data_IF_564215318338
#
_entry.id   IF_564215318338
#
_cell.length_a   1.000
_cell.length_b   1.000
_cell.length_c   1.000
_cell.angle_alpha   90.00
_cell.angle_beta   90.00
_cell.angle_gamma   90.00
#
_symmetry.space_group_name_H-M   'P 1'
#
loop_
_entity.id
_entity.type
_entity.pdbx_description
1 polymer ?
#
# COMPACT_ATOMS: atom_id res chain seq x y z
N UNK A 1 -21.09 -13.63 -11.26
CA UNK A 1 -21.66 -12.10 -11.38
C UNK A 1 -21.97 -11.37 -12.48
N UNK A 2 -23.33 -11.45 -13.36
CA UNK A 2 -23.42 -11.10 -14.99
C UNK A 2 -22.77 -9.89 -15.07
N UNK A 3 -22.00 -10.11 -16.46
CA UNK A 3 -21.23 -9.01 -16.78
C UNK A 3 -22.46 -7.22 -17.02
N UNK A 4 -23.86 -7.87 -17.34
CA UNK A 4 -24.83 -6.75 -17.42
C UNK A 4 -25.09 -6.31 -15.65
N UNK A 5 -25.02 -7.58 -14.82
CA UNK A 5 -25.24 -6.65 -13.38
C UNK A 5 -24.45 -6.22 -12.78
N UNK A 6 -22.77 -6.21 -13.58
CA UNK A 6 -21.85 -5.02 -12.97
C UNK A 6 -21.86 -3.66 -13.90
N UNK A 7 -22.22 -3.85 -15.11
CA UNK A 7 -22.17 -2.73 -15.78
C UNK A 7 -23.41 -1.83 -15.10
N UNK A 8 -24.77 -2.22 -14.66
CA UNK A 8 -26.00 -1.27 -14.27
C UNK A 8 -25.68 -1.13 -12.62
N UNK A 9 -25.16 -1.85 -12.07
CA UNK A 9 -24.39 -1.34 -10.77
C UNK A 9 -23.26 -0.09 -10.49
N UNK A 10 -22.47 -0.03 -11.76
CA UNK A 10 -21.55 1.28 -12.28
C UNK A 10 -22.25 2.19 -12.55
N UNK A 11 -23.21 1.87 -13.65
CA UNK A 11 -24.31 2.87 -13.70
C UNK A 11 -24.77 3.25 -12.50
N UNK A 12 -25.44 2.97 -11.57
CA UNK A 12 -26.08 3.50 -10.38
C UNK A 12 -24.93 4.25 -9.42
N UNK A 13 -23.67 3.74 -9.81
CA UNK A 13 -22.74 4.40 -8.65
C UNK A 13 -21.91 5.62 -9.83
N UNK A 14 -21.92 6.09 -10.62
CA UNK A 14 -21.45 7.03 -11.67
C UNK A 14 -21.98 8.20 -11.99
N UNK A 15 -23.22 8.38 -11.06
CA UNK A 15 -24.06 9.82 -10.56
C UNK A 15 -23.19 10.37 -9.11
N UNK A 16 -22.69 11.93 -9.85
CA UNK A 16 -22.25 12.74 -8.48
C UNK A 16 -23.01 12.61 -7.37
N UNK A 17 -24.11 12.76 -7.55
CA UNK A 17 -25.24 13.32 -6.28
C UNK A 17 -25.38 11.93 -5.68
N UNK A 18 -25.55 10.82 -6.17
CA UNK A 18 -25.75 9.77 -5.68
C UNK A 18 -24.69 9.11 -4.99
N UNK A 19 -23.47 9.14 -5.65
CA UNK A 19 -22.05 8.90 -4.82
C UNK A 19 -21.90 10.16 -3.82
N UNK A 20 -22.10 11.50 -4.09
CA UNK A 20 -22.64 12.03 -2.48
C UNK A 20 -23.68 11.78 -1.28
N UNK A 21 -24.71 11.32 -1.96
CA UNK A 21 -25.37 10.56 -0.88
C UNK A 21 -24.70 9.16 0.03
N UNK A 22 -24.24 8.51 -0.56
CA UNK A 22 -23.36 7.75 -0.25
C UNK A 22 -22.53 7.51 0.72
N UNK A 23 -21.85 8.91 0.50
CA UNK A 23 -21.03 9.57 1.20
C UNK A 23 -21.25 9.92 2.78
N UNK A 24 -22.23 11.08 2.38
CA UNK A 24 -23.16 11.59 3.35
C UNK A 24 -23.39 10.71 4.54
N UNK A 25 -24.35 9.43 4.53
CA UNK A 25 -24.48 8.00 4.85
C UNK A 25 -23.54 7.63 5.52
N UNK A 26 -22.17 7.01 5.07
CA UNK A 26 -21.11 6.98 5.46
C UNK A 26 -20.37 7.87 6.75
N UNK A 27 -20.27 8.80 6.17
CA UNK A 27 -19.45 9.70 7.59
C UNK A 27 -20.69 10.00 8.73
N UNK A 28 -21.88 9.55 8.11
CA UNK A 28 -23.01 9.80 9.63
C UNK A 28 -22.58 8.78 10.91
N UNK A 29 -23.20 9.66 12.08
CA UNK A 29 -22.66 8.29 13.23
C UNK A 29 -23.33 7.53 13.39
N UNK A 30 -24.19 7.01 12.76
CA UNK A 30 -25.09 6.15 12.55
C UNK A 30 -25.08 5.17 11.45
N UNK A 31 -24.31 5.47 10.77
CA UNK A 31 -24.41 4.67 9.57
C UNK A 31 -25.91 5.24 8.50
N UNK A 32 -26.55 5.93 8.79
CA UNK A 32 -28.03 6.26 8.32
C UNK A 32 -28.53 7.73 8.34
N UNK A 33 -29.19 8.05 7.60
CA UNK A 33 -29.52 9.40 7.17
C UNK A 33 -31.18 9.16 6.98
N UNK A 34 -31.70 10.65 7.01
CA UNK A 34 -33.26 10.80 6.61
C UNK A 34 -33.22 11.59 5.07
N UNK A 35 -34.15 11.31 3.95
CA UNK A 35 -33.39 12.18 2.83
C UNK A 35 -34.12 13.41 3.14
N UNK A 36 -34.56 14.48 4.33
CA UNK A 36 -34.68 15.77 4.70
C UNK A 36 -33.29 16.22 5.11
N UNK A 37 -31.92 15.28 6.38
CA UNK A 37 -31.21 15.76 6.00
C UNK A 37 -30.09 15.87 4.95
N UNK A 38 -30.33 14.87 4.16
CA UNK A 38 -29.32 14.59 2.73
C UNK A 38 -30.18 15.80 1.30
N UNK A 39 -31.03 16.43 1.25
CA UNK A 39 -31.26 17.10 0.77
C UNK A 39 -30.50 18.92 1.29
N UNK A 40 -31.05 19.07 2.61
CA UNK A 40 -29.73 19.85 3.21
C UNK A 40 -28.38 20.18 3.04
N UNK A 41 -28.24 19.29 3.02
CA UNK A 41 -26.61 18.77 3.03
C UNK A 41 -25.91 19.05 1.63
N UNK A 42 -26.74 18.45 0.50
CA UNK A 42 -26.33 18.79 -0.82
C UNK A 42 -27.17 20.21 -1.42
N UNK A 43 -27.90 20.58 -1.03
CA UNK A 43 -28.46 22.19 -1.22
C UNK A 43 -29.21 21.77 -2.32
N UNK A 44 -30.11 20.82 -2.75
CA UNK A 44 -30.98 20.05 -2.92
C UNK A 44 -32.41 20.12 -2.83
N UNK A 45 -33.33 19.92 -3.74
CA UNK A 45 -34.59 19.95 -3.75
C UNK A 45 -35.02 18.60 -3.26
N UNK A 46 -35.90 18.54 -2.04
CA UNK A 46 -35.95 17.08 -1.58
C UNK A 46 -36.52 16.22 -2.82
N UNK A 47 -37.31 16.50 -3.68
CA UNK A 47 -38.38 15.22 -4.81
C UNK A 47 -37.05 14.94 -5.29
N UNK A 48 -35.59 15.83 -5.52
CA UNK A 48 -34.11 15.22 -6.04
C UNK A 48 -33.72 14.31 -5.17
N UNK A 49 -33.87 14.57 -4.60
CA UNK A 49 -32.76 13.75 -3.82
C UNK A 49 -33.59 12.09 -3.36
N UNK A 50 -35.08 12.40 -3.29
CA UNK A 50 -35.99 11.08 -2.91
C UNK A 50 -35.74 10.33 -4.27
N UNK A 51 -35.60 10.70 -5.40
CA UNK A 51 -35.38 10.12 -7.05
C UNK A 51 -33.90 9.75 -6.73
N UNK A 52 -33.12 9.59 -6.11
CA UNK A 52 -31.70 9.32 -6.01
C UNK A 52 -31.96 8.08 -5.12
N UNK A 53 -32.48 8.90 -4.26
CA UNK A 53 -32.39 7.87 -3.03
C UNK A 53 -33.59 6.51 -3.44
N UNK A 54 -34.61 6.09 -3.91
CA UNK A 54 -35.18 5.58 -4.55
C UNK A 54 -34.39 4.51 -5.97
N UNK A 55 -33.47 5.05 -6.57
CA UNK A 55 -32.94 4.22 -7.54
C UNK A 55 -31.89 3.57 -7.02
N UNK A 56 -31.07 4.11 -5.37
CA UNK A 56 -30.54 3.55 -4.85
C UNK A 56 -30.92 1.73 -4.18
N UNK A 57 -32.75 2.56 -3.47
CA UNK A 57 -32.74 1.32 -2.96
C UNK A 57 -33.72 0.20 -4.34
N UNK A 58 -34.12 0.71 -5.00
CA UNK A 58 -34.63 -0.10 -6.26
C UNK A 58 -33.00 -0.69 -6.78
N UNK A 59 -32.21 -0.85 -6.79
CA UNK A 59 -30.81 -1.15 -7.16
C UNK A 59 -29.82 -2.34 -5.66
N UNK A 60 -30.62 -1.86 -5.13
CA UNK A 60 -30.25 -2.61 -3.59
C UNK A 60 -29.28 -2.00 -3.18
N UNK A 61 -28.95 -0.64 -3.51
CA UNK A 61 -27.51 -0.14 -2.47
C UNK A 61 -27.82 0.23 -1.19
N UNK A 62 -29.00 0.87 -1.25
CA UNK A 62 -29.60 1.25 0.07
C UNK A 62 -30.91 0.50 0.24
N UNK A 63 -30.69 0.52 1.58
CA UNK A 63 -31.92 -0.40 2.75
C UNK A 63 -32.90 1.53 2.87
N UNK A 64 -34.30 0.32 3.46
CA UNK A 64 -34.99 1.89 4.34
C UNK A 64 -35.49 1.20 5.36
N UNK A 65 -35.47 1.82 6.34
CA UNK A 65 -35.90 1.22 7.90
C UNK A 65 -37.06 2.51 8.59
N UNK A 66 -38.12 2.20 8.49
CA UNK A 66 -39.02 3.19 8.90
C UNK A 66 -39.50 3.31 10.74
N UNK A 67 -38.86 4.60 11.28
CA UNK A 67 -38.70 4.56 12.16
C UNK A 67 -40.11 5.67 12.80
N UNK A 68 -41.35 5.07 13.48
CA UNK A 68 -42.28 6.23 13.68
C UNK A 68 -42.50 6.88 12.54
N UNK A 69 -42.33 8.11 12.79
CA UNK A 69 -42.93 9.13 11.64
C UNK A 69 -41.66 9.43 10.59
N UNK A 70 -40.88 8.81 10.69
CA UNK A 70 -39.07 8.92 9.42
C UNK A 70 -39.02 7.72 9.03
N UNK A 71 -38.16 8.05 8.01
CA UNK A 71 -37.97 6.80 6.95
C UNK A 71 -35.98 6.99 7.08
N UNK A 72 -35.52 6.49 7.88
CA UNK A 72 -34.18 6.09 7.78
C UNK A 72 -33.59 5.62 6.83
N UNK A 73 -32.54 5.53 5.56
CA UNK A 73 -31.75 4.89 5.16
C UNK A 73 -30.01 4.87 5.07
N UNK A 74 -29.79 3.55 5.04
CA UNK A 74 -29.07 3.13 5.48
C UNK A 74 -28.38 2.42 4.28
N UNK A 75 -26.78 2.15 4.01
CA UNK A 75 -25.90 1.26 2.90
C UNK A 75 -26.37 -0.48 2.98
N UNK A 76 -27.10 -0.95 2.47
CA UNK A 76 -27.51 -2.11 2.70
C UNK A 76 -26.21 -2.88 2.86
N UNK A 77 -26.43 -4.26 4.02
CA UNK A 77 -24.79 -5.05 4.07
C UNK A 77 -24.46 -5.76 2.69
N UNK A 78 -24.80 -5.87 1.87
CA UNK A 78 -24.09 -6.69 0.67
C UNK A 78 -24.31 -6.18 -0.29
N UNK A 79 -24.00 -4.49 -0.05
CA UNK A 79 -23.34 -3.33 -0.75
C UNK A 79 -22.72 -2.40 -0.15
N UNK A 80 -22.19 -3.03 1.31
CA UNK A 80 -21.10 -2.26 1.84
C UNK A 80 -19.77 -1.83 1.24
N UNK A 81 -19.60 -3.32 0.89
CA UNK A 81 -18.62 -3.69 -0.25
C UNK A 81 -17.80 -3.04 -1.26
N UNK A 82 -18.78 -3.14 -1.88
CA UNK A 82 -19.25 -2.63 -3.72
C UNK A 82 -19.14 -0.93 -3.41
N UNK A 83 -19.95 -0.32 -2.11
CA UNK A 83 -19.64 0.86 -2.19
C UNK A 83 -18.69 1.49 -1.77
N UNK A 84 -17.81 1.25 -0.98
CA UNK A 84 -16.76 1.27 -0.33
C UNK A 84 -15.67 1.46 -1.31
N UNK A 85 -15.49 0.32 -1.99
CA UNK A 85 -14.84 0.66 -3.48
C UNK A 85 -15.28 1.48 -4.05
N UNK A 86 -15.99 1.90 -4.30
CA UNK A 86 -16.27 2.83 -5.35
C UNK A 86 -16.21 4.50 -4.97
N UNK A 87 -16.38 4.70 -3.74
CA UNK A 87 -16.35 5.85 -3.28
C UNK A 87 -15.28 6.30 -3.56
N UNK A 88 -14.67 7.51 -3.39
CA UNK A 88 -13.00 7.83 -3.10
C UNK A 88 -12.83 7.63 -1.73
N UNK A 89 -11.84 6.48 -1.99
CA UNK A 89 -11.06 6.53 -0.27
C UNK A 89 -11.49 8.59 0.35
N UNK A 90 -12.47 8.35 0.90
CA UNK A 90 -12.98 9.72 1.26
C UNK A 90 -11.50 9.63 2.56
N UNK A 91 -10.95 10.88 2.93
CA UNK A 91 -9.82 11.30 3.60
C UNK A 91 -10.23 10.28 4.84
N UNK A 92 -9.18 9.31 4.95
CA UNK A 92 -9.73 8.11 6.11
C UNK A 92 -9.84 9.28 7.64
N UNK A 93 -10.93 9.31 7.97
CA UNK A 93 -10.16 9.60 9.83
C UNK A 93 -8.97 9.31 10.32
N UNK A 94 -7.68 10.16 10.01
CA UNK A 94 -6.78 9.33 10.03
C UNK A 94 -6.61 8.19 11.43
N UNK A 95 -6.12 7.66 11.05
CA UNK A 95 -5.92 6.01 11.76
C UNK A 95 -6.41 6.41 13.41
N UNK A 96 -7.28 6.57 13.80
CA UNK A 96 -8.14 7.28 14.69
C UNK A 96 -6.95 6.89 15.80
N UNK A 97 -6.60 8.23 16.74
CA UNK A 97 -5.60 8.27 17.63
C UNK A 97 -5.43 6.77 18.58
N UNK A 98 -6.49 6.30 19.07
CA UNK A 98 -6.64 4.94 19.53
C UNK A 98 -6.46 3.67 18.77
N UNK A 99 -6.39 3.93 17.32
CA UNK A 99 -5.86 2.78 16.53
C UNK A 99 -4.70 2.57 16.16
N UNK A 100 -3.62 3.89 16.31
CA UNK A 100 -2.48 4.08 16.79
C UNK A 100 -1.95 3.60 17.27
N UNK A 101 -2.38 3.90 19.45
CA UNK A 101 -1.88 3.63 20.17
C UNK A 101 -2.07 2.00 20.36
N UNK A 102 -3.39 1.32 19.40
CA UNK A 102 -3.28 -0.27 19.59
C UNK A 102 -1.95 -0.70 18.69
N UNK A 103 -2.30 0.01 17.47
CA UNK A 103 -0.39 -0.68 16.94
C UNK A 103 0.80 -0.72 17.72
N UNK A 104 1.10 0.86 18.66
CA UNK A 104 2.03 1.11 19.39
C UNK A 104 2.13 -0.05 20.29
N UNK A 105 0.86 -0.60 21.34
CA UNK A 105 0.90 -1.48 22.01
C UNK A 105 1.58 -2.79 21.61
N UNK A 106 0.88 -3.27 20.06
CA UNK A 106 0.85 -4.26 19.79
C UNK A 106 2.28 -4.64 19.68
N UNK A 107 2.97 -3.24 19.32
CA UNK A 107 4.28 -3.42 18.36
C UNK A 107 5.24 -3.40 19.64
N UNK A 108 5.10 -2.56 20.74
CA UNK A 108 5.67 -2.51 22.15
C UNK A 108 6.49 -4.04 22.70
N UNK A 109 4.86 -4.86 22.38
CA UNK A 109 5.28 -5.82 23.02
C UNK A 109 6.05 -7.04 22.46
N UNK A 110 6.12 -6.89 21.02
CA UNK A 110 6.83 -7.58 19.92
C UNK A 110 8.21 -6.85 20.23
N UNK A 111 8.61 -5.85 20.20
CA UNK A 111 9.88 -5.08 20.74
C UNK A 111 10.50 -5.50 22.15
N UNK A 112 9.62 -5.65 22.75
CA UNK A 112 10.40 -5.67 23.82
C UNK A 112 11.25 -6.04 24.34
N UNK A 113 12.15 -5.56 25.60
CA UNK A 113 14.00 -5.75 25.29
C UNK A 113 14.49 -5.47 24.21
N UNK A 114 14.18 -4.29 22.88
CA UNK A 114 14.92 -3.87 22.28
C UNK A 114 14.58 -2.38 22.26
N UNK A 115 13.64 -2.31 22.21
CA UNK A 115 13.05 -0.91 22.48
C UNK A 115 12.35 -0.41 23.72
N UNK A 116 12.33 0.74 24.01
CA UNK A 116 11.39 1.13 24.73
C UNK A 116 10.04 1.59 24.16
N UNK A 117 8.67 1.48 25.09
CA UNK A 117 7.05 1.83 24.15
C UNK A 117 7.61 3.26 23.92
N UNK A 118 8.06 3.99 24.19
CA UNK A 118 8.16 5.67 23.52
C UNK A 118 8.81 5.88 22.17
N UNK A 119 9.69 4.99 22.38
CA UNK A 119 10.40 4.65 21.15
C UNK A 119 9.56 3.94 19.94
N UNK A 120 8.75 3.09 20.28
CA UNK A 120 8.12 2.22 19.52
C UNK A 120 7.08 3.14 18.92
N UNK A 121 5.86 4.07 19.94
CA UNK A 121 5.00 4.86 19.58
C UNK A 121 5.43 6.02 18.43
N UNK A 122 6.76 6.53 19.33
CA UNK A 122 7.33 7.42 18.10
C UNK A 122 7.55 6.90 16.63
N UNK A 123 7.76 6.12 16.21
CA UNK A 123 8.39 4.85 15.23
C UNK A 123 6.59 4.69 14.45
N UNK A 124 5.78 4.53 15.01
CA UNK A 124 4.65 4.38 14.79
C UNK A 124 3.74 5.64 14.02
N UNK A 125 3.73 6.43 14.95
CA UNK A 125 3.44 7.70 14.50
C UNK A 125 3.74 8.61 13.31
N UNK A 126 5.47 8.53 13.79
CA UNK A 126 6.30 9.19 12.53
C UNK A 126 5.82 8.50 11.13
N UNK A 127 5.85 6.86 10.88
CA UNK A 127 5.42 5.89 10.06
C UNK A 127 4.07 6.63 9.95
N UNK A 128 2.61 6.72 10.33
CA UNK A 128 1.49 6.97 9.97
C UNK A 128 2.06 8.24 8.66
N UNK A 129 2.25 9.37 10.11
CA UNK A 129 2.97 10.60 9.05
C UNK A 129 3.14 10.63 7.53
N UNK A 130 4.48 10.22 7.25
CA UNK A 130 4.71 9.47 6.19
C UNK A 130 4.30 8.89 5.28
N UNK A 131 3.65 8.16 5.39
CA UNK A 131 2.80 7.51 4.12
C UNK A 131 1.26 8.04 4.75
N UNK A 132 0.57 9.17 5.03
CA UNK A 132 -0.32 9.80 5.43
C UNK A 132 -0.30 11.28 4.31
N UNK A 133 0.92 11.93 4.14
CA UNK A 133 1.22 12.84 3.72
C UNK A 133 0.64 12.63 1.76
N UNK A 134 1.25 11.15 1.37
CA UNK A 134 1.11 10.59 0.07
C UNK A 134 0.19 9.15 -0.19
N UNK A 135 -0.39 9.12 0.60
CA UNK A 135 -1.58 8.16 0.86
C UNK A 135 -3.26 8.57 0.19
N UNK A 136 -3.25 7.97 -1.32
CA UNK A 136 -4.15 8.26 -2.36
C UNK A 136 -5.30 7.52 -2.10
N UNK A 137 -5.24 6.13 -0.87
CA UNK A 137 -5.71 5.18 -0.37
C UNK A 137 -5.94 5.09 1.12
N UNK A 138 -6.58 5.63 1.69
CA UNK A 138 -6.79 5.73 3.15
C UNK A 138 -6.88 5.00 3.83
N UNK A 139 -8.01 3.71 3.22
CA UNK A 139 -8.67 2.57 4.11
C UNK A 139 -7.36 1.70 4.69
N UNK A 140 -6.27 1.39 4.26
CA UNK A 140 -5.32 0.19 4.34
C UNK A 140 -4.48 0.90 5.83
N UNK A 141 -4.06 2.46 5.53
CA UNK A 141 -3.20 3.33 6.11
C UNK A 141 -2.49 2.72 7.25
N UNK A 142 -3.52 2.16 8.56
CA UNK A 142 -2.88 1.89 9.71
C UNK A 142 -2.27 0.23 9.34
N UNK A 143 -2.57 -0.26 8.68
CA UNK A 143 -2.17 -1.40 8.32
C UNK A 143 -0.68 -1.31 7.67
N UNK A 144 -0.29 -0.53 6.65
CA UNK A 144 0.70 -0.16 5.80
C UNK A 144 1.62 0.71 6.88
N UNK A 145 0.88 1.45 8.38
CA UNK A 145 1.44 2.09 9.01
C UNK A 145 2.10 1.44 9.96
N UNK A 146 1.32 -0.10 10.59
CA UNK A 146 2.56 -1.31 11.40
C UNK A 146 3.11 -1.89 10.31
N UNK A 147 3.16 -1.99 8.92
CA UNK A 147 4.23 -3.15 8.09
C UNK A 147 5.35 -1.83 8.18
N UNK A 148 5.25 -0.83 8.01
CA UNK A 148 6.42 1.16 8.02
C UNK A 148 6.94 0.42 9.08
N UNK A 149 6.61 0.68 10.00
CA UNK A 149 6.88 0.75 11.77
C UNK A 149 7.77 -0.48 11.98
N UNK A 150 7.06 -1.73 11.74
CA UNK A 150 7.93 -2.91 11.77
C UNK A 150 9.08 -2.85 10.72
N UNK A 151 9.12 -2.83 9.75
CA UNK A 151 10.69 -2.73 9.03
C UNK A 151 11.45 -1.47 9.42
N UNK A 152 10.96 -0.34 9.88
CA UNK A 152 11.85 0.54 10.23
C UNK A 152 12.30 0.40 11.76
N UNK A 153 11.95 0.02 12.55
CA UNK A 153 12.21 -0.57 13.97
C UNK A 153 13.41 -2.09 13.83
N UNK A 154 13.13 -2.91 12.70
CA UNK A 154 13.92 -4.36 12.26
C UNK A 154 14.83 -3.51 11.70
N UNK A 155 15.16 -1.86 11.19
CA UNK A 155 16.25 -1.78 10.57
C UNK A 155 16.81 -1.14 11.52
N UNK A 156 16.28 0.05 12.06
CA UNK A 156 17.06 0.74 13.97
C UNK A 156 17.79 -0.68 14.35
N UNK A 157 17.34 -1.78 14.99
CA UNK A 157 17.60 -2.78 15.51
C UNK A 157 18.92 -3.60 15.07
N UNK A 158 19.01 -3.63 13.50
CA UNK A 158 20.16 -4.29 12.95
C UNK A 158 21.11 -2.93 12.73
N UNK A 159 20.85 -1.72 12.89
CA UNK A 159 22.61 -0.93 12.95
C UNK A 159 22.94 -1.18 14.02
N UNK A 160 22.51 -1.61 15.24
CA UNK A 160 23.42 -1.91 16.16
C UNK A 160 24.14 -3.19 16.06
N UNK A 161 24.00 -3.92 15.15
CA UNK A 161 24.62 -5.30 14.57
C UNK A 161 25.95 -5.30 13.82
N UNK A 162 26.76 -5.73 14.13
CA UNK A 162 28.04 -5.65 13.15
C UNK A 162 27.60 -5.81 11.47
N UNK A 163 28.51 -4.70 11.03
CA UNK A 163 28.26 -4.85 9.38
C UNK A 163 28.96 -5.70 8.67
N UNK A 164 27.56 -6.87 7.60
CA UNK A 164 28.29 -8.01 7.46
C UNK A 164 27.64 -9.14 8.04
N UNK A 165 26.73 -8.65 9.48
CA UNK A 165 26.32 -9.84 9.73
C UNK A 165 25.50 -11.10 8.88
N UNK A 166 24.60 -12.13 8.80
CA UNK A 166 24.23 -12.65 8.27
C UNK A 166 22.57 -12.85 8.54
N UNK A 167 21.78 -12.83 7.65
CA UNK A 167 21.79 -13.15 6.57
C UNK A 167 22.37 -11.58 6.09
N UNK A 168 22.87 -11.39 4.69
CA UNK A 168 23.24 -9.94 4.18
C UNK A 168 22.14 -8.92 3.57
N UNK A 169 21.92 -7.47 4.22
CA UNK A 169 20.83 -6.44 3.77
C UNK A 169 20.92 -6.01 2.68
N UNK A 170 20.20 -5.82 1.61
CA UNK A 170 20.39 -5.34 0.52
C UNK A 170 18.74 -4.10 0.25
N UNK A 171 19.12 -2.78 -0.04
CA UNK A 171 18.10 -1.81 -0.05
C UNK A 171 18.03 -1.58 -1.76
N UNK A 172 16.67 -2.09 -2.29
CA UNK A 172 16.73 -1.17 -3.12
C UNK A 172 15.74 -0.03 -3.49
N UNK A 173 16.50 1.32 -3.95
CA UNK A 173 15.93 2.69 -3.82
C UNK A 173 15.33 3.44 -5.44
N UNK A 174 14.27 3.52 -5.87
CA UNK A 174 13.77 4.26 -6.55
C UNK A 174 12.86 5.10 -6.78
N UNK A 175 12.84 6.59 -7.62
CA UNK A 175 12.25 7.19 -7.54
C UNK A 175 10.84 7.34 -6.83
N UNK A 176 9.73 6.48 -7.16
CA UNK A 176 8.33 6.22 -6.65
C UNK A 176 8.45 4.84 -5.84
N UNK A 177 9.14 4.03 -5.98
CA UNK A 177 9.24 3.01 -5.00
C UNK A 177 7.86 1.82 -5.80
N UNK A 178 7.39 1.61 -6.99
CA UNK A 178 6.37 1.25 -7.46
C UNK A 178 6.35 0.60 -8.51
N UNK A 179 7.71 0.36 -9.46
CA UNK A 179 8.18 -0.13 -10.34
C UNK A 179 10.17 -1.23 -10.34
N UNK A 180 10.85 -0.31 -10.44
CA UNK A 180 12.45 -0.84 -10.55
C UNK A 180 12.42 -1.56 -9.40
N UNK A 181 12.39 -0.53 -8.32
CA UNK A 181 12.89 -1.40 -6.80
C UNK A 181 12.12 -2.31 -5.99
N UNK A 182 11.03 -2.29 -7.00
CA UNK A 182 9.65 -3.32 -6.44
C UNK A 182 9.99 -4.85 -7.21
N UNK A 183 10.47 -4.76 -8.56
CA UNK A 183 10.74 -5.56 -9.61
C UNK A 183 11.83 -6.68 -8.53
N UNK A 184 12.90 -5.49 -8.61
CA UNK A 184 14.27 -5.93 -7.75
C UNK A 184 14.55 -6.73 -6.48
N UNK A 185 13.78 -6.18 -5.90
CA UNK A 185 13.09 -6.94 -4.44
C UNK A 185 12.89 -8.38 -4.68
N UNK A 186 11.31 -8.37 -5.63
CA UNK A 186 10.65 -9.71 -5.64
C UNK A 186 11.64 -10.73 -6.09
N UNK A 187 12.21 -10.39 -7.31
CA UNK A 187 13.03 -11.28 -7.86
C UNK A 187 14.17 -11.82 -6.97
N UNK A 188 14.61 -10.65 -6.01
CA UNK A 188 16.03 -11.63 -5.42
C UNK A 188 15.41 -11.79 -4.01
N UNK A 189 13.94 -12.20 -3.83
CA UNK A 189 13.45 -12.16 -2.54
C UNK A 189 13.30 -13.77 -3.30
N UNK A 190 12.65 -13.99 -4.15
CA UNK A 190 12.16 -15.49 -5.13
C UNK A 190 13.50 -16.27 -4.74
N UNK A 191 14.39 -15.92 -5.09
CA UNK A 191 15.78 -16.13 -5.58
C UNK A 191 16.15 -16.39 -4.12
N UNK A 192 16.44 -15.63 -3.75
CA UNK A 192 17.36 -15.72 -2.07
C UNK A 192 16.63 -16.64 -1.30
N UNK A 193 15.26 -16.54 -0.95
CA UNK A 193 15.14 -16.46 0.58
C UNK A 193 15.34 -15.52 1.50
N UNK A 194 15.62 -16.53 3.10
CA UNK A 194 15.83 -16.28 3.45
C UNK A 194 17.48 -15.80 3.89
N UNK A 195 17.87 -16.28 2.89
CA UNK A 195 19.44 -15.62 2.59
C UNK A 195 19.98 -14.84 2.41
N UNK A 196 19.33 -13.86 2.50
CA UNK A 196 19.42 -12.04 1.95
C UNK A 196 17.90 -11.27 2.72
N UNK A 197 18.20 -10.71 3.59
CA UNK A 197 16.98 -9.29 3.90
C UNK A 197 16.96 -8.45 2.50
N UNK A 198 15.65 -8.51 2.06
CA UNK A 198 15.19 -7.25 0.93
C UNK A 198 14.45 -5.86 1.46
N UNK A 199 14.52 -4.86 1.50
CA UNK A 199 13.94 -3.43 1.84
C UNK A 199 14.25 -3.05 0.14
N UNK A 200 12.94 -2.04 0.03
CA UNK A 200 12.52 -1.20 -0.84
C UNK A 200 12.21 0.18 -0.15
N UNK A 201 12.56 1.24 -1.04
CA UNK A 201 12.13 2.87 -0.36
C UNK A 201 12.54 3.27 -2.15
N UNK A 202 11.65 4.82 -2.04
CA UNK A 202 11.96 6.01 -2.77
C UNK A 202 11.86 7.18 -2.31
N UNK A 203 12.58 8.13 -2.96
CA UNK A 203 12.66 9.10 -2.51
C UNK A 203 10.84 10.17 -3.01
N UNK A 204 10.36 9.81 -3.58
CA UNK A 204 8.93 10.43 -4.22
C UNK A 204 8.02 8.93 -4.07
N UNK A 205 7.50 8.12 -3.36
CA UNK A 205 6.73 7.14 -3.50
C UNK A 205 5.65 7.43 -4.20
N UNK A 206 5.17 6.60 -4.75
CA UNK A 206 3.91 6.55 -5.73
C UNK A 206 2.70 6.14 -4.46
N UNK A 207 1.38 6.29 -4.99
CA UNK A 207 -0.10 5.16 -3.83
C UNK A 207 -0.16 4.15 -4.05
N UNK A 208 0.70 3.32 -5.17
CA UNK A 208 0.38 2.13 -4.97
C UNK A 208 1.43 1.51 -5.98
N UNK A 209 1.61 0.14 -6.25
CA UNK A 209 2.77 -0.55 -6.79
C UNK A 209 1.65 -0.29 -8.25
N UNK A 210 2.37 0.17 -9.50
CA UNK A 210 1.81 -0.35 -10.46
C UNK A 210 1.45 -1.76 -10.99
N UNK A 211 0.51 -1.65 -11.68
CA UNK A 211 -0.37 -3.27 -12.02
C UNK A 211 0.53 -4.07 -13.25
N UNK A 212 1.29 -2.82 -14.03
CA UNK A 212 2.05 -3.64 -15.22
C UNK A 212 3.16 -4.06 -14.46
N UNK A 213 4.17 -3.87 -13.16
CA UNK A 213 4.90 -4.43 -12.98
C UNK A 213 4.11 -5.67 -12.09
N UNK A 214 3.39 -5.40 -11.40
CA UNK A 214 2.95 -6.58 -10.38
C UNK A 214 2.62 -7.67 -11.95
N UNK A 215 1.74 -7.62 -13.20
CA UNK A 215 1.59 -8.44 -14.44
C UNK A 215 2.66 -8.92 -14.92
N UNK A 216 3.98 -8.59 -15.04
CA UNK A 216 5.43 -8.54 -15.44
C UNK A 216 5.73 -9.78 -14.37
N UNK A 217 5.59 -9.38 -13.23
CA UNK A 217 6.47 -10.29 -11.95
C UNK A 217 5.34 -12.06 -12.00
N UNK A 218 4.31 -11.69 -12.56
CA UNK A 218 3.15 -12.37 -12.51
C UNK A 218 3.26 -13.50 -13.59
N UNK A 219 4.23 -13.72 -14.10
CA UNK A 219 4.29 -13.88 -15.64
C UNK A 219 5.45 -14.97 -15.79
N UNK A 220 6.36 -14.47 -14.12
CA UNK A 220 7.36 -15.68 -14.44
C UNK A 220 7.52 -16.28 -12.67
N UNK A 221 5.95 -16.55 -12.76
CA UNK A 221 5.58 -16.83 -11.29
C UNK A 221 6.50 -16.01 -9.73
N UNK A 222 7.07 -14.72 -9.91
CA UNK A 222 7.59 -13.92 -8.97
C UNK A 222 6.25 -13.32 -7.88
N UNK A 223 6.17 -13.46 -7.29
CA UNK A 223 4.91 -12.85 -6.11
C UNK A 223 5.48 -11.44 -5.84
N UNK A 224 4.56 -10.50 -5.64
CA UNK A 224 5.06 -9.13 -5.30
C UNK A 224 4.91 -8.90 -3.76
N UNK A 225 4.05 -9.89 -3.25
CA UNK A 225 3.53 -10.12 -1.38
C UNK A 225 2.76 -8.92 -1.46
N UNK A 226 3.06 -8.84 0.34
CA UNK A 226 2.27 -7.18 0.68
C UNK A 226 3.10 -6.21 0.71
N UNK A 227 4.06 -5.77 -0.48
CA UNK A 227 4.62 -4.82 -1.05
C UNK A 227 3.98 -3.61 -1.19
N UNK A 228 4.13 -2.41 -0.60
CA UNK A 228 3.87 -0.83 -0.88
C UNK A 228 4.83 0.16 -1.21
N UNK A 229 4.43 0.99 -1.85
CA UNK A 229 5.52 2.19 -2.12
C UNK A 229 5.56 2.92 -0.88
N UNK A 230 6.70 3.14 -0.04
CA UNK A 230 7.47 3.77 1.21
C UNK A 230 8.42 4.81 1.26
N UNK A 231 8.41 5.95 2.05
CA UNK A 231 9.86 6.82 1.57
C UNK A 231 11.08 6.26 2.38
N UNK A 232 12.04 6.91 2.05
CA UNK A 232 13.40 6.06 1.97
C UNK A 232 12.97 6.68 3.72
N UNK A 233 13.93 5.79 4.66
CA UNK A 233 14.32 6.61 5.60
C UNK A 233 15.72 6.54 6.11
N UNK A 234 16.26 7.00 7.42
CA UNK A 234 17.57 6.83 7.42
C UNK A 234 17.84 5.70 7.81
N UNK A 235 17.39 4.77 8.79
CA UNK A 235 17.88 3.49 9.37
C UNK A 235 17.84 2.32 8.32
N UNK A 236 17.14 2.29 7.35
CA UNK A 236 17.10 1.28 6.07
C UNK A 236 18.14 1.54 5.66
N UNK A 237 19.36 2.89 5.26
CA UNK A 237 19.92 2.87 4.57
C UNK A 237 20.97 2.51 5.17
N UNK A 238 21.23 2.46 6.89
CA UNK A 238 22.26 2.43 7.36
C UNK A 238 22.12 0.77 7.82
N UNK A 239 21.06 -0.32 7.92
CA UNK A 239 21.06 -1.49 8.26
C UNK A 239 21.46 -1.97 7.08
N UNK A 240 21.55 -1.37 5.87
CA UNK A 240 21.70 -2.05 4.76
C UNK A 240 23.63 -2.60 4.47
N UNK A 241 23.45 -3.24 3.91
CA UNK A 241 25.02 -4.25 3.21
C UNK A 241 25.33 -3.31 2.11
N UNK A 242 24.19 -3.57 1.16
CA UNK A 242 24.21 -3.35 0.15
C UNK A 242 23.27 -1.89 -0.58
N UNK A 243 23.22 -0.95 -0.88
CA UNK A 243 22.03 -0.16 -1.57
C UNK A 243 22.35 0.08 -3.12
N UNK A 244 21.32 0.03 -3.53
CA UNK A 244 21.39 -0.40 -4.77
C UNK A 244 19.85 0.66 -5.58
N UNK A 245 20.91 1.77 -5.86
CA UNK A 245 20.12 2.95 -6.65
C UNK A 245 19.42 2.86 -7.76
N UNK A 246 17.96 3.29 -8.38
CA UNK A 246 17.76 3.08 -9.38
C UNK A 246 17.06 4.49 -10.12
N UNK A 247 17.94 5.53 -10.41
CA UNK A 247 17.25 6.72 -10.83
C UNK A 247 17.18 7.68 -9.90
N UNK A 248 16.87 7.33 -8.71
CA UNK A 248 16.58 8.65 -7.28
C UNK A 248 17.42 9.34 -7.61
N UNK A 249 18.70 9.79 -8.18
CA UNK A 249 19.88 10.81 -8.17
C UNK A 249 20.18 10.94 -6.20
N UNK A 250 20.63 12.27 -5.87
CA UNK A 250 21.65 12.10 -4.62
C UNK A 250 20.38 12.27 -3.46
N UNK A 251 18.94 11.55 -4.07
CA UNK A 251 18.80 11.62 -2.51
C UNK A 251 18.89 10.93 -1.50
N UNK A 252 19.42 9.44 -1.58
CA UNK A 252 20.17 8.48 -1.16
C UNK A 252 21.49 9.51 0.22
N UNK A 253 21.40 9.30 1.28
CA UNK A 253 22.48 9.50 2.03
C UNK A 253 23.75 8.50 1.94
N UNK A 254 25.57 8.67 2.11
CA UNK A 254 25.96 7.70 1.90
C UNK A 254 26.74 7.76 2.89
N UNK A 255 26.86 6.45 3.63
CA UNK A 255 27.27 6.07 4.66
C UNK A 255 28.27 4.91 4.57
N UNK A 256 29.26 5.43 5.51
CA UNK A 256 30.97 4.46 5.36
C UNK A 256 30.67 2.83 5.36
N UNK A 257 31.33 1.86 4.77
CA UNK A 257 31.47 0.30 5.60
C UNK A 257 29.96 -0.14 4.78
N UNK A 258 29.54 0.41 3.81
CA UNK A 258 28.28 0.28 2.80
C UNK A 258 28.63 -0.27 1.50
N UNK A 259 28.33 -0.76 0.76
CA UNK A 259 28.57 -0.92 -0.97
C UNK A 259 27.08 0.05 -1.79
N UNK A 260 27.60 0.85 -2.49
CA UNK A 260 26.75 1.09 -3.19
C UNK A 260 26.68 1.17 -4.91
N UNK A 261 25.52 0.85 -5.52
CA UNK A 261 25.21 0.58 -6.49
C UNK A 261 24.29 1.11 -7.31
N UNK A 262 25.19 1.51 -8.34
CA UNK A 262 24.27 2.51 -9.14
C UNK A 262 23.48 1.69 -10.50
N UNK A 263 22.15 1.72 -10.83
CA UNK A 263 21.94 0.84 -11.94
C UNK A 263 21.00 1.80 -12.90
N UNK A 264 21.64 1.66 -13.73
CA UNK A 264 21.14 2.89 -14.92
C UNK A 264 20.08 1.97 -15.56
N UNK A 265 18.92 2.02 -15.20
CA UNK A 265 17.52 1.48 -15.90
C UNK A 265 16.58 2.73 -16.40
N UNK A 266 15.54 2.07 -17.43
CA UNK A 266 14.95 3.09 -17.91
C UNK A 266 13.86 2.72 -17.18
N UNK A 267 12.92 4.09 -16.84
CA UNK A 267 11.30 4.02 -16.10
C UNK A 267 10.12 3.11 -17.07
N UNK A 268 9.96 2.28 -16.11
CA UNK A 268 8.92 1.62 -16.36
C UNK A 268 7.47 2.23 -16.38
N UNK A 269 7.58 3.47 -15.60
CA UNK A 269 6.15 4.06 -15.52
C UNK A 269 4.89 4.58 -16.62
N UNK A 270 5.93 4.67 -17.54
CA UNK A 270 4.93 5.16 -18.91
C UNK A 270 5.07 4.07 -19.72
N UNK A 271 5.60 3.30 -19.71
CA UNK A 271 5.88 2.46 -21.05
C UNK A 271 5.17 0.73 -20.86
N UNK A 272 4.70 0.59 -22.36
CA UNK A 272 3.88 -0.96 -22.79
C UNK A 272 4.37 -1.86 -22.00
N UNK A 273 3.51 -3.12 -21.48
CA UNK A 273 4.30 -4.22 -20.71
C UNK A 273 5.47 -4.93 -21.42
N UNK A 274 5.50 -4.72 -22.62
CA UNK A 274 6.61 -5.40 -23.49
C UNK A 274 7.99 -4.71 -23.01
N UNK A 275 7.84 -3.78 -23.01
CA UNK A 275 9.11 -2.96 -23.09
C UNK A 275 9.44 -3.25 -21.17
N UNK A 276 8.56 -2.84 -20.43
CA UNK A 276 8.67 -3.49 -19.05
C UNK A 276 8.80 -4.83 -18.59
N UNK A 277 9.06 -5.72 -19.39
CA UNK A 277 9.53 -7.09 -19.52
C UNK A 277 11.22 -7.18 -19.65
N UNK A 278 11.38 -6.46 -20.58
CA UNK A 278 12.79 -5.95 -21.09
C UNK A 278 13.56 -5.34 -19.39
N UNK A 279 12.90 -4.75 -19.00
CA UNK A 279 13.36 -3.90 -17.49
C UNK A 279 13.55 -4.96 -16.78
N UNK A 280 12.33 -5.86 -16.83
CA UNK A 280 12.39 -6.80 -15.70
C UNK A 280 13.54 -8.08 -16.35
N UNK A 281 13.98 -8.18 -17.02
CA UNK A 281 14.78 -9.08 -17.63
C UNK A 281 16.16 -8.84 -17.25
N UNK A 282 16.53 -7.18 -17.97
CA UNK A 282 17.81 -6.66 -17.80
C UNK A 282 17.88 -6.91 -15.87
N UNK A 283 16.59 -6.71 -14.80
CA UNK A 283 16.72 -6.10 -13.39
C UNK A 283 17.18 -7.84 -12.99
N UNK A 284 16.11 -9.15 -13.93
CA UNK A 284 16.50 -10.03 -13.01
C UNK A 284 18.03 -10.45 -12.98
N UNK A 285 18.78 -10.13 -14.26
CA UNK A 285 20.07 -10.71 -14.52
C UNK A 285 21.16 -9.63 -13.62
N UNK A 286 20.61 -8.87 -13.15
CA UNK A 286 21.69 -7.86 -12.31
C UNK A 286 21.71 -8.61 -11.02
N UNK A 287 20.16 -8.95 -10.34
CA UNK A 287 20.16 -9.49 -9.34
C UNK A 287 20.42 -10.92 -9.54
N UNK A 288 21.05 -11.48 -10.47
CA UNK A 288 21.56 -12.92 -9.89
C UNK A 288 22.88 -12.76 -10.42
N UNK A 289 23.48 -11.51 -10.56
CA UNK A 289 24.64 -11.29 -10.39
C UNK A 289 25.42 -10.66 -9.66
N UNK A 290 24.79 -9.76 -8.34
CA UNK A 290 24.50 -9.36 -7.27
C UNK A 290 24.54 -10.38 -6.57
N UNK A 291 23.64 -11.69 -6.19
CA UNK A 291 23.62 -13.11 -5.61
C UNK A 291 24.85 -13.54 -5.66
N UNK A 292 25.58 -13.98 -7.04
CA UNK A 292 26.33 -14.60 -7.01
C UNK A 292 27.87 -13.56 -6.41
N UNK A 293 27.84 -12.70 -6.29
CA UNK A 293 28.43 -11.21 -5.50
C UNK A 293 28.93 -12.08 -4.18
N UNK A 294 27.61 -12.16 -3.31
CA UNK A 294 27.25 -12.03 -2.57
C UNK A 294 26.99 -13.67 -1.81
N UNK A 295 27.77 -14.54 -2.85
CA UNK A 295 27.72 -15.85 -2.27
C UNK A 295 26.47 -16.85 -1.82
N UNK A 296 25.41 -15.98 -2.29
CA UNK A 296 24.53 -16.73 -2.34
C UNK A 296 23.60 -17.45 -3.86
N UNK A 297 23.88 -19.01 -3.74
CA UNK A 297 23.84 -19.71 -5.22
C UNK A 297 22.10 -19.92 -5.21
N UNK A 298 21.66 -19.26 -6.04
CA UNK A 298 20.17 -19.33 -6.31
C UNK A 298 20.25 -20.71 -6.70
N UNK A 299 18.77 -20.77 -6.58
CA UNK A 299 18.35 -22.69 -6.45
C UNK A 299 17.95 -22.75 -7.63
N UNK A 300 18.53 -23.96 -8.47
CA UNK A 300 18.62 -24.53 -10.18
C UNK A 300 17.29 -24.14 -10.19
N UNK A 301 16.95 -23.27 -11.38
CA UNK A 301 15.67 -23.23 -12.46
C UNK A 301 16.04 -24.43 -12.41
N UNK A 302 14.58 -25.25 -12.06
CA UNK A 302 14.06 -26.42 -12.91
C UNK A 302 13.58 -27.57 -12.32
N UNK A 303 13.25 -27.32 -10.20
CA UNK A 303 13.30 -28.51 -9.65
C UNK A 303 11.41 -27.80 -8.57
N UNK A 304 10.37 -27.41 -9.67
CA UNK A 304 8.98 -27.73 -9.21
C UNK A 304 7.93 -27.78 -9.96
N UNK A 305 8.30 -29.00 -11.17
CA UNK A 305 6.73 -29.64 -11.25
C UNK A 305 6.74 -30.89 -10.37
N UNK A 306 6.14 -30.52 -9.02
CA UNK A 306 5.26 -32.30 -8.78
C UNK A 306 4.14 -31.70 -7.70
#
# INVERSE_FOLDING_TARGET
MDVIDTARGIRVLTDPTRLRILELISESPDGRALVGRLATELGLRQPTVSHHVKTLVDEGVLEREPEGRQVWYSIAPDAVERVNELLPPDAAAPASDEVLERVASDLSARFAGVFSPETVERYVRESHELLAGRAHITRHLPSLTSAFAVDRLDALAREEAPHGAEPPEVLFVCVQNAGRSQIAAAILRHLAGDRVRVRTAGSEPASAVKSTIVQALDEIGVPIGGEFPKPLTDEVVRASDVVVTMGCGDACPIYPGRRYLDWELDDPAVLPLARVREIRDDIEARVCALLSELGVNAPEKGMNAR
#
